data_IF_220162211256
#
_entry.id   IF_220162211256
#
_cell.length_a   1.000
_cell.length_b   1.000
_cell.length_c   1.000
_cell.angle_alpha   90.00
_cell.angle_beta   90.00
_cell.angle_gamma   90.00
#
_symmetry.space_group_name_H-M   'P 1'
#
loop_
_entity.id
_entity.type
_entity.pdbx_description
1 polymer ?
#
# COMPACT_ATOMS: atom_id res chain seq x y z
N UNK A 1 -22.94 -33.41 -31.93
CA UNK A 1 -23.77 -32.12 -32.11
C UNK A 1 -22.78 -31.02 -31.25
N UNK A 2 -22.12 -29.81 -31.98
CA UNK A 2 -21.10 -29.11 -31.63
C UNK A 2 -21.55 -27.89 -31.01
N UNK A 3 -21.53 -27.38 -30.18
CA UNK A 3 -21.17 -25.81 -29.70
C UNK A 3 -22.01 -25.45 -28.97
N UNK A 4 -22.14 -24.59 -28.01
CA UNK A 4 -21.46 -22.82 -28.00
C UNK A 4 -20.69 -22.73 -26.58
N UNK A 5 -19.10 -22.68 -26.97
CA UNK A 5 -18.82 -21.75 -25.47
C UNK A 5 -19.77 -20.49 -25.79
N UNK A 6 -20.02 -19.92 -25.09
CA UNK A 6 -20.61 -18.71 -24.50
C UNK A 6 -19.27 -17.55 -24.62
N UNK A 7 -19.29 -16.72 -25.99
CA UNK A 7 -18.54 -15.81 -26.31
C UNK A 7 -18.70 -14.76 -25.64
N UNK A 8 -17.89 -14.42 -24.64
CA UNK A 8 -18.23 -12.72 -24.32
C UNK A 8 -17.79 -11.94 -24.92
N UNK A 9 -18.69 -10.71 -24.98
CA UNK A 9 -18.44 -9.79 -26.52
C UNK A 9 -16.90 -9.49 -26.03
N UNK A 10 -16.63 -9.18 -27.25
CA UNK A 10 -14.81 -8.84 -27.81
C UNK A 10 -15.30 -7.17 -26.85
N UNK A 11 -14.72 -7.15 -25.79
CA UNK A 11 -14.07 -5.68 -25.17
C UNK A 11 -13.27 -5.18 -25.79
N UNK A 12 -12.89 -5.08 -26.99
CA UNK A 12 -11.50 -4.74 -27.44
C UNK A 12 -11.83 -3.36 -28.10
N UNK A 13 -12.10 -2.31 -27.26
CA UNK A 13 -12.16 -0.81 -27.17
C UNK A 13 -11.15 -0.01 -26.27
N UNK A 14 -10.14 -0.86 -25.96
CA UNK A 14 -9.06 0.50 -25.75
C UNK A 14 -8.98 1.26 -24.02
N UNK A 15 -10.16 1.75 -23.53
CA UNK A 15 -11.14 2.69 -23.23
C UNK A 15 -11.58 2.60 -21.62
N UNK A 16 -11.76 0.98 -21.06
CA UNK A 16 -11.22 0.61 -19.68
C UNK A 16 -10.44 -0.62 -19.69
N UNK A 17 -9.46 -0.45 -19.47
CA UNK A 17 -8.62 -1.07 -19.26
C UNK A 17 -8.75 -1.12 -17.52
N UNK A 18 -10.02 -2.20 -17.22
CA UNK A 18 -9.97 -2.52 -15.69
C UNK A 18 -8.39 -2.62 -15.19
N UNK A 19 -7.74 -1.79 -14.19
CA UNK A 19 -6.75 -2.12 -13.70
C UNK A 19 -7.26 -2.31 -12.35
N UNK A 20 -7.30 -3.92 -12.12
CA UNK A 20 -7.41 -3.87 -10.82
C UNK A 20 -6.77 -3.11 -9.81
N UNK A 21 -7.33 -2.04 -9.38
CA UNK A 21 -7.09 -0.89 -8.32
C UNK A 21 -6.80 -1.80 -7.33
N UNK A 22 -6.77 -3.08 -6.91
CA UNK A 22 -6.03 -3.78 -5.69
C UNK A 22 -4.69 -4.57 -6.53
N UNK A 23 -3.64 -3.24 -6.56
CA UNK A 23 -2.22 -3.74 -6.77
C UNK A 23 -1.93 -4.39 -5.38
N UNK A 24 -1.50 -6.23 -5.37
CA UNK A 24 -0.72 -6.29 -4.41
C UNK A 24 0.07 -5.71 -3.75
N UNK A 25 0.19 -5.30 -2.76
CA UNK A 25 0.77 -4.82 -1.83
C UNK A 25 -0.03 -4.58 -0.30
N UNK A 26 0.57 -4.15 0.73
CA UNK A 26 0.17 -3.86 2.31
C UNK A 26 -0.32 -2.38 1.97
N UNK A 27 -1.33 -1.99 2.20
CA UNK A 27 -2.15 -0.83 1.62
C UNK A 27 -2.09 -0.32 3.57
N UNK A 28 -1.11 0.72 3.39
CA UNK A 28 -1.51 1.55 4.78
C UNK A 28 -2.29 2.32 4.91
N UNK A 29 -2.79 2.59 5.92
CA UNK A 29 -3.98 3.91 5.57
C UNK A 29 -3.37 5.86 6.23
N UNK A 30 -3.61 6.30 5.36
CA UNK A 30 -2.81 7.86 5.54
C UNK A 30 -2.60 7.94 7.32
N UNK A 31 -4.03 7.52 8.12
CA UNK A 31 -3.39 7.95 9.02
C UNK A 31 -2.05 6.84 10.47
N UNK A 32 -2.42 5.60 9.57
CA UNK A 32 -1.01 5.03 10.04
C UNK A 32 0.13 5.31 9.34
N UNK A 33 0.71 5.81 8.14
CA UNK A 33 1.69 6.40 7.94
C UNK A 33 1.93 8.10 9.11
N UNK A 34 0.92 8.29 9.31
CA UNK A 34 1.31 10.02 10.03
C UNK A 34 1.80 9.40 11.08
N UNK A 35 1.31 8.29 12.14
CA UNK A 35 1.43 7.75 12.90
C UNK A 35 3.13 6.87 13.28
N UNK A 36 3.62 6.51 12.00
CA UNK A 36 4.84 6.17 11.45
C UNK A 36 5.74 7.25 11.90
N UNK A 37 5.61 7.93 11.67
CA UNK A 37 6.44 9.08 11.41
C UNK A 37 6.87 9.80 12.70
N UNK A 38 5.30 10.21 13.30
CA UNK A 38 5.34 10.57 14.82
C UNK A 38 5.95 9.53 15.36
N UNK A 39 5.95 8.46 15.21
CA UNK A 39 6.60 7.34 16.32
C UNK A 39 8.54 7.42 16.29
N UNK A 40 8.61 7.38 14.68
CA UNK A 40 10.22 7.52 14.61
C UNK A 40 10.68 8.90 15.73
N UNK A 41 9.98 10.04 15.18
CA UNK A 41 10.60 10.88 15.70
C UNK A 41 10.15 11.42 17.16
N UNK A 42 9.58 10.47 17.52
CA UNK A 42 9.71 10.54 19.39
C UNK A 42 10.52 9.57 19.77
N UNK A 43 11.18 8.68 18.96
CA UNK A 43 11.65 7.44 19.39
C UNK A 43 13.33 8.61 18.94
N UNK A 44 13.74 8.95 17.80
CA UNK A 44 15.07 10.37 17.51
C UNK A 44 15.26 11.25 18.80
N UNK A 45 13.72 12.02 19.19
CA UNK A 45 14.21 12.58 20.28
C UNK A 45 14.50 12.02 21.54
N UNK A 46 13.59 10.78 21.80
CA UNK A 46 14.24 10.28 23.32
C UNK A 46 16.07 9.91 23.04
N UNK A 47 16.13 9.30 21.77
CA UNK A 47 17.72 8.69 21.48
C UNK A 47 18.79 10.07 22.01
N UNK A 48 18.47 11.23 21.65
CA UNK A 48 18.84 12.29 21.29
C UNK A 48 19.52 13.30 22.72
N UNK A 49 18.09 12.69 23.68
CA UNK A 49 17.86 13.80 25.27
C UNK A 49 18.61 12.71 25.97
N UNK A 50 18.39 11.25 25.82
CA UNK A 50 19.24 10.08 26.56
C UNK A 50 19.98 9.34 26.10
N UNK A 51 20.53 9.47 25.02
CA UNK A 51 21.27 8.26 24.54
C UNK A 51 22.62 7.97 25.23
N UNK A 52 23.29 9.72 25.62
CA UNK A 52 24.22 9.23 26.21
C UNK A 52 24.41 8.96 27.24
N UNK A 53 23.71 8.84 28.26
CA UNK A 53 22.78 8.33 29.30
C UNK A 53 22.90 6.62 29.13
N UNK A 54 22.48 6.27 27.96
CA UNK A 54 21.68 4.25 27.61
C UNK A 54 22.89 4.00 27.24
N UNK A 55 23.88 5.02 26.39
CA UNK A 55 25.07 4.22 25.55
C UNK A 55 26.10 4.69 25.98
N UNK A 56 26.55 6.06 26.97
CA UNK A 56 27.63 6.65 27.03
C UNK A 56 28.15 6.08 28.53
#
# INVERSE_FOLDING_TARGET
MAKQKTSLPPTGAGLMRFFDEDTPGVKISPRGAIALVLIFVAIEILLHAFGTQIFG
#
